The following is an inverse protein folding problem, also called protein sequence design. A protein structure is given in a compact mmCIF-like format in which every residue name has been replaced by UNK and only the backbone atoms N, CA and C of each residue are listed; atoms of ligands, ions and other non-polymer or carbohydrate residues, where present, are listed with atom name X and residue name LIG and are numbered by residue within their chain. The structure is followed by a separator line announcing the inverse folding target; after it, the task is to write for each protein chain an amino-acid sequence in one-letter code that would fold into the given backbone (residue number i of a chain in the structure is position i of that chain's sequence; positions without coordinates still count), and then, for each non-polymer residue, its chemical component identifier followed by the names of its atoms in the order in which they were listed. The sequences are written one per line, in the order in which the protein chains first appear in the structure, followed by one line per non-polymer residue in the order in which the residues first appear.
data_IF_875695343265
#
_entry.id   IF_875695343265
#
_cell.length_a   1.000
_cell.length_b   1.000
_cell.length_c   1.000
_cell.angle_alpha   90.00
_cell.angle_beta   90.00
_cell.angle_gamma   90.00
#
_symmetry.space_group_name_H-M   'P 1'
#
loop_
_entity.id
_entity.type
_entity.pdbx_description
1 polymer ?
#
# COMPACT_ATOMS: atom_id res chain seq x y z
N UNK A 1 -23.49 5.99 12.79
CA UNK A 1 -22.81 6.79 13.49
C UNK A 1 -22.33 6.30 14.46
N UNK A 2 -20.61 6.25 14.39
CA UNK A 2 -20.31 5.27 15.10
C UNK A 2 -19.43 6.16 16.16
N UNK A 3 -19.69 6.05 16.89
CA UNK A 3 -19.21 6.80 18.59
C UNK A 3 -17.98 6.10 18.68
N UNK A 4 -16.49 6.56 18.74
CA UNK A 4 -15.52 5.80 19.15
C UNK A 4 -15.28 6.81 20.49
N UNK A 5 -16.06 5.87 21.90
CA UNK A 5 -15.13 6.48 23.42
C UNK A 5 -13.49 5.46 23.06
N UNK A 6 -13.03 6.58 23.30
CA UNK A 6 -11.18 6.33 23.23
C UNK A 6 -10.83 7.14 24.07
N UNK A 7 -10.93 6.52 25.75
CA UNK A 7 -10.30 6.81 26.80
C UNK A 7 -9.15 7.23 27.00
N UNK A 8 -9.39 8.82 27.00
CA UNK A 8 -8.57 9.85 26.74
C UNK A 8 -7.78 9.57 27.72
N UNK A 9 -6.48 9.20 28.06
CA UNK A 9 -5.27 9.79 28.67
C UNK A 9 -5.22 10.84 28.55
N UNK A 10 -5.41 12.31 28.87
CA UNK A 10 -5.71 13.65 28.42
C UNK A 10 -3.87 13.72 28.97
N UNK A 11 -2.99 13.53 28.10
CA UNK A 11 -1.23 14.26 28.15
C UNK A 11 -1.54 15.60 28.00
N UNK A 12 -0.69 16.24 28.59
CA UNK A 12 -0.69 17.54 28.94
C UNK A 12 0.23 18.00 27.84
N UNK A 13 -0.40 18.21 26.71
CA UNK A 13 0.33 18.95 25.44
C UNK A 13 -0.94 18.41 24.00
N UNK A 14 -0.54 19.88 23.37
CA UNK A 14 -1.58 19.72 22.45
C UNK A 14 -0.89 18.84 21.38
N UNK A 15 -1.77 17.73 20.85
CA UNK A 15 -1.24 16.87 20.12
C UNK A 15 -2.71 16.99 19.11
N UNK A 16 -1.99 17.08 17.25
CA UNK A 16 -3.13 17.08 16.87
C UNK A 16 -3.00 15.82 16.28
N UNK A 17 -4.13 15.77 16.29
CA UNK A 17 -4.33 14.13 16.12
C UNK A 17 -4.77 13.99 14.20
N UNK A 18 -3.93 13.42 13.64
CA UNK A 18 -3.84 13.07 12.00
C UNK A 18 -4.33 11.72 11.77
N UNK A 19 -5.86 11.68 11.10
CA UNK A 19 -6.11 10.66 9.87
C UNK A 19 -4.84 9.64 9.29
N UNK A 20 -5.57 8.63 9.11
CA UNK A 20 -4.60 7.92 8.19
C UNK A 20 -4.47 8.40 7.19
N UNK A 21 -5.26 8.84 6.35
CA UNK A 21 -5.53 9.80 5.08
C UNK A 21 -4.66 10.72 4.95
N UNK A 22 -4.36 11.62 6.18
CA UNK A 22 -3.38 12.50 6.16
C UNK A 22 -1.99 12.32 6.24
N UNK A 23 -1.60 11.25 7.21
CA UNK A 23 -0.36 10.44 7.51
C UNK A 23 0.18 9.59 6.14
N UNK A 24 -0.36 9.37 5.21
CA UNK A 24 -0.04 8.74 3.73
C UNK A 24 -0.19 9.48 3.13
N UNK A 25 -0.86 10.63 3.25
CA UNK A 25 -0.73 11.98 2.17
C UNK A 25 -0.23 11.98 0.65
N UNK A 26 1.48 12.00 0.97
CA UNK A 26 2.80 12.08 0.12
C UNK A 26 2.99 10.71 0.00
N UNK A 27 2.59 9.71 0.05
CA UNK A 27 2.64 8.36 -0.74
C UNK A 27 2.14 8.31 -1.46
N UNK A 28 2.29 8.14 -2.70
CA UNK A 28 1.67 7.62 -3.96
C UNK A 28 1.05 6.01 -3.71
N UNK A 29 0.04 6.08 -4.66
CA UNK A 29 -0.87 5.09 -3.73
C UNK A 29 -0.53 3.36 -4.31
N UNK A 30 0.62 3.24 -5.29
CA UNK A 30 1.12 2.59 -5.81
C UNK A 30 2.58 3.01 -6.48
N UNK A 31 3.81 1.68 -7.02
CA UNK A 31 4.12 2.47 -7.71
C UNK A 31 3.93 1.31 -9.02
N UNK A 32 4.09 1.97 -10.03
CA UNK A 32 4.07 1.25 -11.78
C UNK A 32 5.68 1.13 -12.20
N UNK A 33 5.45 -0.73 -12.19
CA UNK A 33 6.76 -1.31 -12.52
C UNK A 33 6.68 -1.64 -14.19
N UNK A 34 7.38 -1.72 -15.06
CA UNK A 34 7.41 -1.78 -16.17
C UNK A 34 6.79 -3.41 -16.44
N UNK A 35 6.38 -3.71 -17.14
CA UNK A 35 5.76 -5.35 -17.76
C UNK A 35 6.92 -6.15 -17.35
N UNK A 36 6.86 -7.30 -17.26
CA UNK A 36 7.98 -8.63 -17.25
C UNK A 36 7.98 -9.21 -18.46
N UNK A 37 9.21 -9.70 -18.69
CA UNK A 37 8.91 -10.28 -20.15
C UNK A 37 8.91 -11.82 -20.09
N UNK A 38 7.57 -12.01 -20.34
CA UNK A 38 7.39 -13.48 -20.59
C UNK A 38 7.73 -14.24 -21.69
N UNK A 39 8.92 -15.38 -21.35
CA UNK A 39 9.71 -15.99 -22.63
C UNK A 39 8.58 -17.63 -22.14
N UNK A 40 8.03 -18.03 -23.53
CA UNK A 40 7.50 -19.39 -23.58
C UNK A 40 8.55 -20.32 -24.16
N UNK A 41 8.50 -21.55 -23.66
CA UNK A 41 9.85 -22.50 -23.95
C UNK A 41 9.56 -23.05 -25.42
N UNK A 42 10.27 -23.27 -26.50
CA UNK A 42 9.83 -23.65 -27.30
C UNK A 42 10.50 -24.92 -27.56
N UNK A 43 9.86 -26.63 -27.46
CA UNK A 43 10.54 -27.36 -27.98
C UNK A 43 10.49 -27.37 -29.49
N UNK A 44 11.48 -27.47 -29.67
CA UNK A 44 12.08 -28.07 -30.94
C UNK A 44 12.03 -29.93 -31.45
N UNK A 45 11.62 -30.45 -31.56
CA UNK A 45 11.81 -32.22 -31.70
C UNK A 45 11.63 -32.14 -33.85
N UNK A 46 13.07 -32.59 -34.21
CA UNK A 46 13.30 -32.98 -35.56
C UNK A 46 13.12 -34.64 -35.23
N UNK A 47 12.17 -35.19 -36.02
CA UNK A 47 11.89 -36.58 -35.80
C UNK A 47 12.68 -37.48 -36.99
N UNK A 48 13.82 -37.65 -36.44
CA UNK A 48 14.75 -38.10 -37.64
C UNK A 48 15.11 -39.61 -37.20
#
# INVERSE_FOLDING_TARGET
MAVLDHDAVLFPGSFTLKTAAEDFSVVPPFEIRSGAEQRVPFLFNSPH
#
